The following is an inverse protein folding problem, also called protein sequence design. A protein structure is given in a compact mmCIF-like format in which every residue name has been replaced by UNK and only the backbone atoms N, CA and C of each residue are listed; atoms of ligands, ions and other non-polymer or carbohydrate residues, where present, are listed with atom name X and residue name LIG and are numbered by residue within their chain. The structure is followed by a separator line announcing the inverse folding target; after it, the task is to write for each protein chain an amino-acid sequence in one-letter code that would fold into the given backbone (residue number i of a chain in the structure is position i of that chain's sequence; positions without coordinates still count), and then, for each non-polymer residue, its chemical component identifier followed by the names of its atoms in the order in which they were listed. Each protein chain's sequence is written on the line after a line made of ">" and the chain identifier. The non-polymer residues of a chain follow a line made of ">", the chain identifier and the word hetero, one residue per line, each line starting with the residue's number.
data_IF_374048562021
#
_entry.id   IF_374048562021
#
_cell.length_a   1.000
_cell.length_b   1.000
_cell.length_c   1.000
_cell.angle_alpha   90.00
_cell.angle_beta   90.00
_cell.angle_gamma   90.00
#
_symmetry.space_group_name_H-M   'P 1'
#
loop_
_entity.id
_entity.type
_entity.pdbx_description
1 polymer ?
#
# COMPACT_ATOMS: atom_id res chain seq x y z
N UNK A 1 17.76 -9.30 8.96
CA UNK A 1 16.41 -7.71 9.77
C UNK A 1 16.90 -7.73 11.03
N UNK A 2 16.51 -6.61 11.69
CA UNK A 2 15.79 -6.71 13.11
C UNK A 2 14.74 -5.35 12.82
N UNK A 3 13.71 -5.80 13.35
CA UNK A 3 12.22 -5.01 13.32
C UNK A 3 12.01 -4.58 14.69
N UNK A 4 11.79 -3.03 15.20
CA UNK A 4 11.01 -2.40 15.96
C UNK A 4 9.77 -2.35 15.87
N UNK A 5 8.80 -3.56 16.68
CA UNK A 5 7.67 -3.47 16.78
C UNK A 5 6.66 -2.16 17.57
N UNK A 6 7.49 -1.31 18.89
CA UNK A 6 7.14 -0.37 19.05
C UNK A 6 6.71 0.82 18.20
N UNK A 7 7.62 1.01 17.04
CA UNK A 7 7.40 1.99 15.97
C UNK A 7 6.04 1.81 15.66
N UNK A 8 5.69 0.41 14.85
CA UNK A 8 4.35 0.09 14.62
C UNK A 8 2.92 0.89 15.48
N UNK A 9 3.00 0.94 16.77
CA UNK A 9 2.57 1.59 17.62
C UNK A 9 2.80 3.43 17.91
N UNK A 10 3.93 3.75 17.82
CA UNK A 10 3.78 5.26 17.17
C UNK A 10 3.17 5.71 16.24
N UNK A 11 3.32 4.84 15.10
CA UNK A 11 2.86 5.26 13.60
C UNK A 11 1.33 4.81 13.95
N UNK A 12 0.96 3.77 14.30
CA UNK A 12 -0.80 4.17 15.04
C UNK A 12 -0.87 5.42 15.48
N UNK A 13 -0.43 5.77 16.27
CA UNK A 13 -1.13 7.16 17.38
C UNK A 13 -0.90 8.24 16.48
N UNK A 14 0.51 8.16 15.82
CA UNK A 14 0.71 9.50 14.46
C UNK A 14 -0.51 9.63 13.62
N UNK A 15 -0.79 8.29 13.02
CA UNK A 15 -1.98 8.43 12.13
C UNK A 15 -3.16 8.85 12.53
N UNK A 16 -3.46 8.51 14.20
CA UNK A 16 -5.09 8.50 14.32
C UNK A 16 -4.90 10.07 14.80
N UNK A 17 -3.61 10.60 15.40
CA UNK A 17 -3.64 11.77 15.32
C UNK A 17 -3.63 13.25 14.72
N UNK A 18 -2.99 12.55 13.22
CA UNK A 18 -2.96 13.67 12.32
C UNK A 18 -4.43 13.68 11.37
N UNK A 19 -5.34 12.56 11.15
CA UNK A 19 -6.47 11.86 10.12
C UNK A 19 -7.81 11.30 11.53
N UNK A 20 -8.05 11.81 12.89
CA UNK A 20 -8.77 11.13 13.60
C UNK A 20 -10.16 10.49 13.01
N UNK A 21 -10.86 11.55 11.77
CA UNK A 21 -11.90 10.87 11.33
C UNK A 21 -11.32 9.86 10.13
N UNK A 22 -10.50 9.47 10.20
CA UNK A 22 -10.43 8.59 9.13
C UNK A 22 -9.52 7.09 10.18
N UNK A 23 -10.45 6.01 9.53
CA UNK A 23 -10.00 4.82 9.56
C UNK A 23 -8.71 4.25 9.47
N UNK A 24 -7.64 3.72 9.61
CA UNK A 24 -6.62 3.09 8.95
C UNK A 24 -6.85 1.60 8.85
N UNK A 25 -6.87 0.93 7.36
CA UNK A 25 -6.67 -0.30 6.94
C UNK A 25 -5.59 -0.38 6.38
N UNK A 26 -4.70 -1.45 7.31
CA UNK A 26 -3.45 -1.78 7.04
C UNK A 26 -3.25 -2.78 5.52
N UNK A 27 -2.48 -2.24 4.86
CA UNK A 27 -1.89 -3.08 3.10
C UNK A 27 -1.34 -3.89 3.57
N UNK A 28 -1.55 -5.32 3.95
CA UNK A 28 -1.02 -6.64 4.53
C UNK A 28 -0.36 -7.12 2.88
N UNK A 29 -0.16 -6.70 1.68
CA UNK A 29 1.05 -6.45 0.55
C UNK A 29 2.14 -6.11 1.24
N UNK A 30 2.08 -5.17 1.70
CA UNK A 30 3.28 -4.35 2.77
C UNK A 30 4.09 -4.73 3.55
N UNK A 31 3.79 -5.57 4.33
CA UNK A 31 4.24 -7.00 5.22
C UNK A 31 3.25 -7.57 5.59
N UNK A 32 3.63 -9.19 5.66
CA UNK A 32 2.58 -10.20 5.76
C UNK A 32 3.12 -10.35 7.12
N UNK A 33 4.12 -10.26 7.64
CA UNK A 33 4.58 -10.72 9.02
C UNK A 33 3.58 -10.38 9.72
N UNK A 34 3.51 -12.11 10.21
CA UNK A 34 2.32 -12.53 11.85
C UNK A 34 2.70 -11.57 12.46
N UNK A 35 3.21 -11.25 13.32
CA UNK A 35 3.82 -10.12 14.31
C UNK A 35 3.65 -8.93 14.13
N UNK A 36 3.76 -8.15 12.31
CA UNK A 36 2.62 -6.92 12.28
C UNK A 36 1.82 -6.74 12.46
N UNK A 37 0.77 -7.86 11.93
CA UNK A 37 -0.43 -7.84 12.02
C UNK A 37 -0.86 -8.42 13.66
N UNK A 38 -0.54 -8.83 14.50
CA UNK A 38 -0.51 -9.34 16.06
C UNK A 38 -0.58 -8.39 16.61
N UNK A 39 0.45 -6.76 16.20
CA UNK A 39 0.63 -5.15 16.67
C UNK A 39 -0.74 -4.60 16.47
N UNK A 40 -1.03 -4.76 14.94
CA UNK A 40 -2.10 -3.59 14.06
C UNK A 40 -3.27 -3.79 14.72
N UNK A 41 -4.01 -5.44 14.99
CA UNK A 41 -5.18 -5.98 14.78
C UNK A 41 -5.54 -5.20 16.76
N UNK A 42 -5.08 -5.74 17.91
CA UNK A 42 -5.27 -4.95 18.66
C UNK A 42 -5.52 -3.05 19.24
N UNK A 43 -4.69 -2.38 17.93
CA UNK A 43 -4.40 -1.02 17.88
C UNK A 43 -6.33 -0.99 17.48
N UNK A 44 -6.88 -1.53 16.60
CA UNK A 44 -8.42 -1.29 15.67
C UNK A 44 -7.80 -1.18 14.56
N UNK A 45 -7.06 -1.45 13.97
CA UNK A 45 -6.51 -1.15 12.98
C UNK A 45 -7.40 -1.74 11.62
N UNK A 46 -8.32 -1.71 11.19
CA UNK A 46 -8.72 -2.61 9.66
C UNK A 46 -7.44 -3.36 9.04
N UNK A 47 -8.15 -3.62 7.57
CA UNK A 47 -6.86 -4.37 6.94
C UNK A 47 -7.54 -4.13 5.60
N UNK A 48 -6.16 -4.18 4.66
CA UNK A 48 -6.20 -4.07 2.86
C UNK A 48 -6.10 -5.28 2.22
N UNK A 49 -6.34 -6.67 2.11
CA UNK A 49 -5.89 -7.66 1.75
C UNK A 49 -5.79 -7.94 0.20
N UNK A 50 -5.67 -7.80 -0.69
CA UNK A 50 -5.25 -8.24 -2.36
C UNK A 50 -5.48 -9.27 -2.97
N UNK A 51 -5.26 -10.46 -1.98
CA UNK A 51 -5.60 -11.90 -2.17
C UNK A 51 -5.95 -13.08 -0.84
N UNK A 52 -6.51 -14.47 -1.19
CA UNK A 52 -7.39 -14.95 -0.26
C UNK A 52 -6.41 -15.32 1.06
N UNK A 53 -5.08 -15.44 0.66
CA UNK A 53 -4.05 -15.94 1.24
C UNK A 53 -3.89 -15.19 2.04
N UNK A 54 -3.31 -13.36 2.14
CA UNK A 54 -3.76 -12.79 3.26
C UNK A 54 -5.13 -12.25 4.35
N UNK A 55 -6.18 -12.21 3.34
CA UNK A 55 -7.73 -12.36 3.76
C UNK A 55 -8.19 -13.42 5.06
N UNK A 56 -7.26 -15.14 4.84
CA UNK A 56 -7.27 -16.03 5.13
C UNK A 56 -6.17 -15.66 6.54
N UNK A 57 -5.27 -15.44 6.32
CA UNK A 57 -4.31 -14.82 7.67
C UNK A 57 -4.57 -13.72 8.29
N UNK A 58 -5.49 -12.45 8.24
CA UNK A 58 -6.27 -12.05 8.89
C UNK A 58 -6.99 -12.42 9.74
N UNK A 59 -8.28 -13.23 8.58
CA UNK A 59 -9.03 -13.95 9.80
C UNK A 59 -8.36 -14.83 10.73
N UNK A 60 -7.64 -15.43 10.90
CA UNK A 60 -7.05 -15.96 11.81
C UNK A 60 -6.44 -15.74 12.59
N UNK A 61 -6.43 -14.67 12.46
CA UNK A 61 -5.64 -13.46 13.69
C UNK A 61 -7.26 -13.27 14.27
N UNK A 62 -8.57 -13.66 14.31
CA UNK A 62 -9.55 -13.10 15.05
C UNK A 62 -9.98 -11.93 15.02
N UNK A 63 -9.84 -11.21 13.59
CA UNK A 63 -10.26 -9.61 12.66
C UNK A 63 -11.23 -9.96 12.69
N UNK A 64 -12.26 -9.35 12.89
CA UNK A 64 -14.00 -9.21 12.77
C UNK A 64 -14.04 -8.87 11.18
N UNK A 65 -14.62 -9.56 10.07
CA UNK A 65 -14.94 -9.46 8.66
C UNK A 65 -15.28 -7.68 8.53
N UNK A 66 -15.79 -7.20 9.18
CA UNK A 66 -16.01 -5.56 9.31
C UNK A 66 -14.60 -4.90 9.34
N UNK A 67 -14.03 -5.24 9.65
CA UNK A 67 -12.44 -4.62 9.84
C UNK A 67 -11.47 -4.91 8.23
N UNK A 68 -11.95 -5.57 7.32
CA UNK A 68 -11.37 -6.03 6.19
C UNK A 68 -11.92 -5.60 5.23
N UNK A 69 -11.25 -4.71 4.28
CA UNK A 69 -11.58 -4.73 3.03
C UNK A 69 -10.81 -5.69 1.38
N UNK A 70 -11.47 -5.99 0.90
CA UNK A 70 -10.72 -6.97 0.10
C UNK A 70 -10.36 -6.08 -1.59
N UNK A 71 -9.46 -5.12 -1.18
CA UNK A 71 -8.75 -3.77 -2.43
C UNK A 71 -8.01 -4.22 -3.53
N UNK A 72 -8.63 -5.23 -4.13
CA UNK A 72 -7.72 -6.07 -5.27
C UNK A 72 -8.98 -5.50 -6.05
N UNK A 73 -9.08 -4.93 -7.10
CA UNK A 73 -10.48 -4.70 -8.28
C UNK A 73 -10.50 -5.83 -9.27
N UNK A 74 -9.28 -6.64 -9.37
CA UNK A 74 -9.67 -7.84 -10.19
C UNK A 74 -9.32 -9.51 -9.20
N UNK A 75 -10.58 -9.89 -9.21
CA UNK A 75 -10.56 -11.02 -8.38
C UNK A 75 -10.80 -12.39 -9.03
N UNK A 76 -10.41 -13.53 -8.69
CA UNK A 76 -10.61 -14.84 -8.77
C UNK A 76 -11.78 -15.20 -8.24
N UNK A 77 -12.79 -15.64 -9.07
CA UNK A 77 -14.56 -16.17 -8.83
C UNK A 77 -14.07 -16.86 -7.37
N UNK A 78 -13.12 -17.97 -7.32
CA UNK A 78 -12.89 -18.47 -5.92
C UNK A 78 -12.50 -17.73 -4.59
N UNK A 79 -12.08 -16.56 -4.74
CA UNK A 79 -11.48 -15.75 -3.97
C UNK A 79 -12.46 -14.82 -3.41
N UNK A 80 -13.53 -14.62 -4.68
CA UNK A 80 -15.20 -14.01 -4.60
C UNK A 80 -15.70 -14.83 -3.31
N UNK A 81 -15.69 -15.59 -3.60
CA UNK A 81 -16.66 -17.25 -2.95
C UNK A 81 -15.91 -17.05 -1.18
N UNK A 82 -14.71 -17.33 -1.46
CA UNK A 82 -14.10 -17.56 -0.31
C UNK A 82 -14.55 -16.48 1.14
N UNK A 83 -14.41 -15.17 0.09
CA UNK A 83 -15.15 -13.68 0.62
C UNK A 83 -16.68 -13.84 1.04
N UNK A 84 -16.86 -14.83 0.75
CA UNK A 84 -18.60 -14.12 1.06
C UNK A 84 -18.70 -14.95 1.88
N UNK A 85 -17.69 -16.50 2.13
CA UNK A 85 -17.91 -17.72 2.99
C UNK A 85 -17.63 -16.92 4.11
N UNK A 86 -17.00 -16.31 4.39
CA UNK A 86 -16.02 -15.67 5.79
C UNK A 86 -16.91 -13.57 5.84
N UNK A 87 -17.75 -13.99 5.21
CA UNK A 87 -19.07 -12.40 5.33
C UNK A 87 -18.19 -11.46 5.43
N UNK A 88 -16.80 -11.39 4.70
CA UNK A 88 -15.83 -9.84 4.20
C UNK A 88 -16.93 -9.30 3.02
N UNK A 89 -17.62 -8.38 3.48
CA UNK A 89 -18.50 -7.42 2.77
C UNK A 89 -17.92 -6.60 1.51
N UNK A 90 -16.75 -5.75 1.91
CA UNK A 90 -16.15 -4.59 1.34
C UNK A 90 -15.12 -5.35 0.41
N UNK A 91 -15.45 -4.67 -1.11
CA UNK A 91 -14.85 -5.31 -1.75
C UNK A 91 -14.98 -4.17 -3.24
N UNK A 92 -13.36 -4.18 -3.87
CA UNK A 92 -13.53 -3.33 -4.57
C UNK A 92 -13.65 -3.20 -5.84
N UNK A 93 -13.90 -2.85 -7.24
CA UNK A 93 -14.47 -3.20 -8.59
C UNK A 93 -13.69 -1.84 -9.28
N UNK A 94 -13.63 -1.98 -10.87
CA UNK A 94 -13.12 -1.17 -11.61
C UNK A 94 -13.52 -1.87 -13.00
N UNK A 95 -14.36 -2.75 -13.47
CA UNK A 95 -14.81 -3.40 -14.68
C UNK A 95 -16.12 -3.97 -14.42
N UNK A 96 -16.88 -4.34 -15.38
CA UNK A 96 -18.35 -4.58 -15.44
C UNK A 96 -18.20 -6.28 -15.80
N UNK A 97 -16.69 -7.33 -15.43
CA UNK A 97 -16.65 -8.30 -15.49
C UNK A 97 -16.47 -8.72 -13.86
N UNK A 98 -15.80 -7.66 -13.25
CA UNK A 98 -15.83 -7.88 -11.86
C UNK A 98 -17.32 -8.06 -11.25
N UNK A 99 -18.16 -7.18 -11.72
CA UNK A 99 -19.72 -6.91 -11.15
C UNK A 99 -20.14 -8.06 -11.39
N UNK A 100 -19.86 -8.82 -13.10
CA UNK A 100 -20.60 -9.86 -13.25
C UNK A 100 -20.13 -11.28 -12.12
N UNK A 101 -18.99 -10.79 -12.36
CA UNK A 101 -18.41 -12.35 -11.27
C UNK A 101 -18.97 -12.30 -9.80
N UNK A 102 -18.95 -10.95 -9.21
CA UNK A 102 -19.62 -10.50 -7.76
C UNK A 102 -21.14 -10.98 -7.69
N UNK A 103 -22.14 -10.94 -8.87
CA UNK A 103 -23.42 -10.77 -8.81
C UNK A 103 -23.49 -12.36 -8.50
N UNK A 104 -22.78 -13.00 -8.95
CA UNK A 104 -22.61 -14.75 -9.33
C UNK A 104 -22.29 -15.54 -8.13
N UNK A 105 -21.72 -14.86 -6.88
CA UNK A 105 -20.76 -15.56 -6.28
C UNK A 105 -20.88 -14.75 -4.81
N UNK A 106 -20.90 -13.23 -4.88
CA UNK A 106 -21.06 -12.73 -3.67
C UNK A 106 -22.30 -11.31 -3.37
N UNK A 107 -23.73 -11.79 -4.35
CA UNK A 107 -24.25 -10.92 -4.28
C UNK A 107 -24.68 -9.86 -2.82
N UNK A 108 -24.36 -10.38 -1.63
CA UNK A 108 -24.27 -9.39 -0.72
C UNK A 108 -23.75 -8.77 -0.09
N UNK A 109 -22.73 -8.32 -1.16
CA UNK A 109 -21.16 -7.53 -1.24
C UNK A 109 -21.79 -6.14 -1.14
N UNK A 110 -20.76 -5.14 -0.16
CA UNK A 110 -20.83 -3.67 -0.28
C UNK A 110 -19.45 -4.00 -1.55
N UNK A 111 -19.53 -3.06 -2.58
CA UNK A 111 -18.94 -2.30 -3.48
C UNK A 111 -18.66 -1.60 -3.54
N UNK A 112 -17.05 -1.20 -3.57
CA UNK A 112 -16.01 -0.10 -3.48
C UNK A 112 -15.61 0.51 -5.13
N UNK A 113 -16.66 1.08 -5.23
CA UNK A 113 -16.15 1.49 -7.53
C UNK A 113 -14.00 2.23 -7.03
N UNK A 114 -13.73 1.56 -7.41
CA UNK A 114 -12.31 2.59 -7.43
C UNK A 114 -11.93 3.47 -8.72
N UNK A 115 -12.06 4.38 -8.52
CA UNK A 115 -11.53 5.45 -9.26
C UNK A 115 -10.22 5.44 -9.98
N UNK A 116 -9.67 6.02 -11.38
CA UNK A 116 -8.50 6.72 -11.86
C UNK A 116 -8.44 7.49 -10.77
N UNK A 117 -6.71 8.11 -10.62
CA UNK A 117 -6.26 9.36 -9.89
C UNK A 117 -5.20 9.55 -10.60
N UNK A 118 -4.73 11.01 -10.44
CA UNK A 118 -3.61 11.41 -11.28
C UNK A 118 -2.40 11.17 -10.46
N UNK A 119 -1.46 10.17 -10.94
CA UNK A 119 -0.61 9.49 -9.98
C UNK A 119 0.53 9.73 -11.04
N UNK A 120 0.60 10.76 -12.10
CA UNK A 120 2.09 10.83 -12.62
C UNK A 120 3.17 11.33 -12.19
N UNK A 121 2.75 11.89 -10.49
CA UNK A 121 3.98 12.57 -9.64
C UNK A 121 4.42 11.17 -8.89
N UNK A 122 3.56 10.36 -8.34
CA UNK A 122 3.49 9.43 -7.56
C UNK A 122 5.45 8.44 -7.98
N UNK A 123 5.58 7.55 -7.10
CA UNK A 123 7.10 6.80 -7.31
C UNK A 123 6.64 5.68 -8.36
N UNK A 124 5.64 4.84 -8.09
CA UNK A 124 4.90 3.95 -8.41
C UNK A 124 3.43 4.13 -8.65
N UNK A 125 3.65 4.52 -10.07
CA UNK A 125 1.90 4.97 -10.92
C UNK A 125 1.64 3.33 -10.91
N UNK A 126 0.13 3.50 -11.06
CA UNK A 126 -1.17 2.62 -10.86
C UNK A 126 -2.26 2.44 -11.29
N UNK A 127 -2.12 3.64 -12.19
CA UNK A 127 -3.53 4.16 -13.44
C UNK A 127 -3.29 3.85 -14.57
N UNK A 128 -1.93 3.11 -14.81
CA UNK A 128 -1.93 1.87 -16.42
C UNK A 128 -2.41 0.72 -15.93
N UNK A 129 -3.15 0.48 -14.92
CA UNK A 129 -3.43 -1.15 -14.43
C UNK A 129 -4.84 -0.99 -13.92
N UNK A 130 -5.14 -0.01 -13.22
CA UNK A 130 -6.47 -0.15 -11.93
C UNK A 130 -6.80 1.36 -12.17
N UNK A 131 -8.15 1.05 -11.99
CA UNK A 131 -9.18 3.04 -11.32
C UNK A 131 -10.39 3.15 -12.61
N UNK A 132 -11.17 2.89 -12.78
CA UNK A 132 -11.84 3.64 -13.52
C UNK A 132 -12.02 5.22 -14.03
N UNK A 133 -11.79 5.12 -15.41
CA UNK A 133 -12.48 6.66 -15.76
C UNK A 133 -13.45 7.69 -14.96
N UNK A 134 -13.74 8.42 -15.01
CA UNK A 134 -15.29 9.47 -14.23
C UNK A 134 -15.98 9.14 -15.76
N UNK A 135 -15.56 9.40 -17.08
CA UNK A 135 -16.89 8.72 -18.17
C UNK A 135 -17.54 7.64 -18.40
N UNK A 136 -16.49 6.39 -17.56
CA UNK A 136 -17.33 5.27 -17.75
C UNK A 136 -17.47 5.01 -15.89
N UNK A 137 -17.46 5.33 -15.09
CA UNK A 137 -17.90 5.16 -13.73
C UNK A 137 -19.45 5.40 -13.58
N UNK A 138 -20.28 6.15 -14.61
CA UNK A 138 -21.74 5.76 -14.83
C UNK A 138 -22.25 5.13 -15.57
N UNK A 139 -21.53 4.31 -16.07
CA UNK A 139 -21.96 3.05 -16.72
C UNK A 139 -21.79 1.77 -15.85
N UNK A 140 -21.17 1.99 -14.86
CA UNK A 140 -20.41 0.75 -14.22
C UNK A 140 -21.70 0.88 -12.84
N UNK A 141 -21.71 2.04 -12.68
CA UNK A 141 -22.74 2.51 -11.45
C UNK A 141 -24.28 1.80 -12.34
N UNK A 142 -24.50 2.12 -13.15
CA UNK A 142 -26.20 1.26 -13.91
C UNK A 142 -25.87 0.09 -14.13
N UNK A 143 -24.67 -0.45 -14.44
CA UNK A 143 -24.67 -2.13 -14.57
C UNK A 143 -24.96 -2.63 -13.26
N UNK A 144 -24.01 -2.01 -12.12
CA UNK A 144 -24.06 -2.80 -10.66
C UNK A 144 -25.52 -2.75 -9.88
N UNK A 145 -26.17 -1.68 -10.12
CA UNK A 145 -27.77 -1.45 -10.22
C UNK A 145 -28.54 -2.58 -10.79
N UNK A 146 -28.35 -2.98 -12.09
CA UNK A 146 -29.37 -3.75 -13.15
C UNK A 146 -28.54 -4.84 -12.85
N UNK A 147 -27.76 -5.20 -12.42
CA UNK A 147 -27.41 -6.63 -11.46
C UNK A 147 -27.72 -7.08 -10.35
N UNK A 148 -28.46 -5.84 -9.51
CA UNK A 148 -28.58 -5.68 -8.23
C UNK A 148 -27.85 -5.69 -7.01
N UNK A 149 -26.54 -5.18 -7.36
CA UNK A 149 -25.62 -4.76 -6.15
C UNK A 149 -25.27 -3.47 -5.92
N UNK A 150 -25.02 -3.70 -4.79
CA UNK A 150 -25.20 -2.50 -3.46
C UNK A 150 -23.68 -1.88 -3.70
N UNK A 151 -23.83 -0.65 -4.71
CA UNK A 151 -22.14 -0.18 -4.65
C UNK A 151 -22.26 0.94 -3.23
N UNK A 152 -21.15 0.83 -2.47
CA UNK A 152 -21.36 1.62 -1.25
C UNK A 152 -20.35 2.58 -0.63
N UNK A 153 -19.76 3.32 -1.74
CA UNK A 153 -18.41 3.65 -1.77
C UNK A 153 -17.74 4.08 -3.35
N UNK A 154 -16.89 5.06 -3.07
CA UNK A 154 -15.77 4.84 -3.70
C UNK A 154 -14.23 4.90 -3.35
N UNK A 155 -12.95 4.64 -3.86
CA UNK A 155 -11.73 4.19 -3.80
C UNK A 155 -10.46 4.78 -4.39
N UNK A 156 -9.74 5.41 -4.10
CA UNK A 156 -8.76 5.71 -5.42
C UNK A 156 -7.08 5.70 -4.87
N UNK A 157 -6.07 5.52 -5.64
CA UNK A 157 -4.98 5.70 -4.83
C UNK A 157 -3.85 6.72 -6.14
N UNK A 158 -3.75 7.39 -5.21
CA UNK A 158 -2.78 8.20 -6.16
C UNK A 158 -1.15 8.04 -6.55
N UNK A 159 -1.14 6.42 -6.47
CA UNK A 159 0.05 6.04 -6.18
C UNK A 159 1.31 5.91 -5.43
N UNK A 160 1.64 4.97 -5.06
CA UNK A 160 2.37 5.00 -3.86
C UNK A 160 3.40 6.28 -4.02
N UNK A 161 4.11 6.28 -2.31
CA UNK A 161 4.90 7.77 -2.31
C UNK A 161 4.67 8.41 -3.11
N UNK A 162 3.27 9.47 -2.78
CA UNK A 162 2.67 10.55 -3.41
C UNK A 162 2.88 11.30 -2.65
N UNK A 163 4.19 12.58 -3.04
CA UNK A 163 4.67 13.66 -2.27
C UNK A 163 3.89 14.78 -2.93
N UNK A 164 2.44 14.63 -3.67
CA UNK A 164 1.66 15.97 -4.08
C UNK A 164 0.54 15.97 -3.33
N UNK A 165 0.43 17.27 -2.52
CA UNK A 165 -0.93 16.82 -1.38
C UNK A 165 -2.20 17.09 -2.66
N UNK A 166 -2.08 17.90 -4.00
CA UNK A 166 -3.61 18.31 -4.22
C UNK A 166 -3.53 17.21 -5.47
N UNK A 167 -2.96 15.94 -5.91
CA UNK A 167 -3.58 14.78 -6.37
C UNK A 167 -4.56 14.36 -5.24
N UNK A 168 -4.51 14.20 -4.26
CA UNK A 168 -5.32 13.68 -3.27
C UNK A 168 -6.71 14.75 -3.10
N UNK A 169 -6.39 15.98 -3.01
CA UNK A 169 -7.60 17.03 -3.20
C UNK A 169 -8.27 16.68 -4.42
N UNK A 170 -7.95 16.31 -5.58
CA UNK A 170 -8.29 16.05 -6.89
C UNK A 170 -8.97 14.46 -6.74
N UNK A 171 -8.51 13.74 -5.91
CA UNK A 171 -8.93 12.40 -6.11
C UNK A 171 -10.06 12.39 -5.22
N UNK A 172 -9.89 13.31 -4.33
CA UNK A 172 -11.29 13.22 -3.43
C UNK A 172 -12.25 14.08 -3.90
N UNK A 173 -12.49 15.30 -4.42
CA UNK A 173 -13.48 15.79 -5.63
C UNK A 173 -14.17 14.83 -6.57
N UNK A 174 -13.07 13.90 -7.59
CA UNK A 174 -13.66 13.02 -8.24
C UNK A 174 -14.70 11.84 -7.59
N UNK A 175 -13.79 11.57 -6.75
CA UNK A 175 -14.78 10.59 -6.04
C UNK A 175 -16.58 10.95 -5.58
N UNK A 176 -16.04 12.12 -5.11
CA UNK A 176 -17.34 13.28 -4.70
C UNK A 176 -18.42 13.08 -5.86
N UNK A 177 -18.40 13.52 -7.34
CA UNK A 177 -18.84 13.04 -8.34
C UNK A 177 -19.10 11.58 -8.75
N UNK A 178 -18.72 11.04 -8.80
CA UNK A 178 -18.89 9.48 -8.32
C UNK A 178 -20.16 9.29 -7.52
N UNK A 179 -20.10 10.10 -6.11
CA UNK A 179 -21.23 9.42 -5.35
C UNK A 179 -22.71 10.24 -5.55
N UNK A 180 -22.23 11.60 -6.35
CA UNK A 180 -23.47 12.50 -7.18
C UNK A 180 -24.06 11.79 -8.37
N UNK A 181 -23.14 10.64 -8.84
CA UNK A 181 -23.64 9.78 -10.27
C UNK A 181 -24.22 8.52 -9.88
N UNK A 182 -23.91 8.33 -8.99
CA UNK A 182 -24.91 7.20 -7.92
C UNK A 182 -26.11 8.14 -7.60
N UNK A 183 -26.54 8.99 -7.14
CA UNK A 183 -27.45 9.70 -6.06
C UNK A 183 -28.12 10.81 -7.26
N UNK A 184 -29.31 10.36 -8.47
CA UNK A 184 -29.77 11.70 -8.97
C UNK A 184 -30.82 12.43 -8.14
N UNK A 185 -30.31 13.86 -7.77
CA UNK A 185 -30.63 14.85 -7.30
C UNK A 185 -30.18 15.08 -5.34
N UNK A 186 -29.53 15.54 -5.11
CA UNK A 186 -29.76 16.96 -4.45
C UNK A 186 -28.49 17.58 -3.93
N UNK A 187 -28.52 18.69 -4.07
CA UNK A 187 -27.12 19.97 -3.96
C UNK A 187 -26.83 20.50 -2.22
N UNK A 188 -25.25 20.21 -2.50
CA UNK A 188 -24.47 20.87 -1.08
C UNK A 188 -23.39 21.43 -1.23
N UNK A 189 -22.45 22.37 -0.43
CA UNK A 189 -21.18 23.49 -1.16
C UNK A 189 -20.63 23.25 -0.03
N UNK A 190 -19.27 24.02 -0.65
CA UNK A 190 -18.19 23.61 -0.01
C UNK A 190 -16.69 22.47 0.43
N UNK A 191 -16.14 22.15 -0.06
CA UNK A 191 -15.37 20.94 -0.55
C UNK A 191 -14.85 19.89 0.42
N UNK A 192 -15.32 19.98 2.06
CA UNK A 192 -14.95 18.41 2.47
C UNK A 192 -15.76 19.09 4.11
N UNK A 193 -15.93 19.86 4.30
CA UNK A 193 -17.01 20.39 4.71
C UNK A 193 -18.23 20.73 4.51
N UNK A 194 -18.05 20.31 2.94
CA UNK A 194 -19.58 20.06 2.21
C UNK A 194 -19.70 18.93 1.56
N UNK A 195 -18.42 18.32 1.48
CA UNK A 195 -19.06 16.70 0.51
C UNK A 195 -19.16 15.73 1.41
N UNK A 196 -18.24 15.88 2.73
CA UNK A 196 -18.89 14.27 3.84
C UNK A 196 -18.55 15.72 5.37
N UNK A 197 -19.24 16.42 5.60
CA UNK A 197 -19.37 16.91 7.07
C UNK A 197 -19.48 15.55 8.03
N UNK A 198 -19.31 16.02 9.55
CA UNK A 198 -19.78 15.34 10.53
C UNK A 198 -21.13 15.01 10.56
N UNK A 199 -21.86 14.20 10.81
CA UNK A 199 -23.37 13.84 10.45
C UNK A 199 -23.78 13.32 8.94
N UNK A 200 -22.96 13.28 7.94
CA UNK A 200 -23.59 12.53 7.03
C UNK A 200 -23.84 11.46 6.70
N UNK A 201 -23.23 10.43 7.69
CA UNK A 201 -23.12 8.94 7.70
C UNK A 201 -21.76 8.31 7.23
N UNK A 202 -21.15 9.59 6.37
CA UNK A 202 -20.03 9.17 5.40
C UNK A 202 -18.84 8.23 6.51
N UNK A 203 -18.52 6.88 6.37
CA UNK A 203 -17.22 6.54 6.77
C UNK A 203 -16.11 6.74 5.76
N UNK A 204 -14.73 7.29 6.59
CA UNK A 204 -13.26 7.45 5.52
C UNK A 204 -12.34 6.73 5.79
N UNK A 205 -12.20 6.03 5.13
CA UNK A 205 -10.74 4.28 5.15
C UNK A 205 -9.66 5.37 4.83
N UNK A 206 -8.43 4.96 5.01
CA UNK A 206 -7.44 4.67 3.97
C UNK A 206 -7.02 3.54 3.81
N UNK A 207 -5.92 3.40 3.05
CA UNK A 207 -5.20 1.78 3.09
C UNK A 207 -3.45 2.08 3.06
N UNK A 208 -2.94 2.54 3.92
CA UNK A 208 -1.89 3.07 4.51
C UNK A 208 -0.84 1.73 4.67
N UNK A 209 0.13 1.11 3.59
CA UNK A 209 1.70 0.16 3.84
C UNK A 209 2.47 0.87 4.04
N UNK A 210 3.07 1.59 3.42
CA UNK A 210 4.56 2.27 3.80
C UNK A 210 4.53 3.20 4.81
N UNK A 211 3.47 4.04 5.15
CA UNK A 211 3.83 5.14 6.30
C UNK A 211 3.57 4.18 7.47
N UNK A 212 3.15 2.67 8.51
CA UNK A 212 3.65 1.56 9.11
C UNK A 212 5.12 0.90 8.81
N UNK A 213 5.02 0.20 7.46
CA UNK A 213 6.09 -0.46 7.62
C UNK A 213 7.77 -0.03 6.98
N UNK A 214 7.67 1.45 6.37
CA UNK A 214 8.93 1.99 6.12
C UNK A 214 10.05 2.37 7.22
N UNK A 215 9.61 2.54 8.66
CA UNK A 215 10.74 2.81 9.30
C UNK A 215 10.48 1.64 10.38
N UNK A 216 10.14 0.38 9.93
CA UNK A 216 9.86 -0.45 11.09
C UNK A 216 11.07 -1.53 11.24
N UNK A 217 11.62 -1.50 9.90
CA UNK A 217 12.65 -2.77 9.44
C UNK A 217 14.09 -2.28 9.28
N UNK A 218 15.36 -2.45 10.08
CA UNK A 218 16.72 -2.10 9.30
C UNK A 218 17.27 -3.29 9.42
N UNK A 219 17.64 -2.82 8.50
CA UNK A 219 18.63 -4.19 7.60
C UNK A 219 20.51 -4.08 7.87
N UNK A 220 20.69 -5.51 8.66
CA UNK A 220 21.91 -5.41 9.17
C UNK A 220 22.45 -6.46 8.21
N UNK A 221 23.56 -6.77 7.46
CA UNK A 221 24.33 -7.08 6.40
C UNK A 221 25.64 -7.30 6.84
N UNK A 222 26.28 -8.20 6.86
CA UNK A 222 27.70 -8.66 6.93
C UNK A 222 28.49 -9.01 5.57
N UNK A 223 29.94 -8.02 5.65
CA UNK A 223 31.33 -8.44 4.81
C UNK A 223 31.39 -9.68 4.50
N UNK A 224 30.86 -10.58 3.70
CA UNK A 224 31.78 -11.76 3.56
C UNK A 224 32.84 -11.44 2.58
N UNK A 225 33.27 -11.00 2.35
CA UNK A 225 34.28 -10.75 0.79
C UNK A 225 34.63 -9.27 1.08
N UNK A 226 35.85 -8.85 0.62
CA UNK A 226 37.02 -7.23 0.51
C UNK A 226 37.72 -7.86 -0.29
N UNK A 227 38.22 -6.93 -1.17
CA UNK A 227 39.47 -6.55 -2.72
C UNK A 227 39.83 -4.76 -1.86
N UNK A 228 40.85 -5.00 -2.67
CA UNK A 228 41.74 -3.60 -3.11
C UNK A 228 42.04 -3.82 -4.27
N UNK A 229 41.50 -2.36 -4.63
CA UNK A 229 41.59 -2.07 -6.44
C UNK A 229 42.20 -0.88 -6.67
N UNK A 230 43.17 -0.57 -7.62
CA UNK A 230 43.82 0.51 -8.01
C UNK A 230 42.82 1.25 -9.09
N UNK A 231 42.42 2.06 -8.72
CA UNK A 231 41.73 2.84 -9.98
C UNK A 231 42.73 3.70 -11.17
N UNK A 232 42.47 3.63 -12.34
CA UNK A 232 42.98 4.83 -13.10
C UNK A 232 43.52 6.21 -12.93
N UNK A 233 44.55 6.92 -12.45
CA UNK A 233 44.71 7.53 -11.52
C UNK A 233 45.48 7.72 -10.33
N UNK A 234 45.80 6.22 -9.86
CA UNK A 234 46.71 5.67 -8.58
C UNK A 234 45.47 6.11 -7.43
N UNK A 235 44.03 6.19 -7.82
CA UNK A 235 43.56 6.01 -6.05
C UNK A 235 43.31 4.66 -5.70
N UNK A 236 43.11 4.50 -4.73
CA UNK A 236 42.74 3.26 -4.02
C UNK A 236 41.15 3.35 -3.39
N UNK A 237 40.55 2.14 -4.49
CA UNK A 237 39.40 2.22 -3.72
C UNK A 237 39.04 0.38 -3.12
N UNK A 238 38.02 0.47 -1.90
CA UNK A 238 37.66 -1.35 -1.41
C UNK A 238 36.43 -1.55 -2.13
N UNK A 239 36.48 -2.54 -2.31
CA UNK A 239 35.24 -3.48 -2.94
C UNK A 239 34.54 -4.15 -1.69
N UNK A 240 33.43 -4.12 -1.05
CA UNK A 240 33.04 -5.08 0.35
C UNK A 240 31.51 -5.82 -0.70
N UNK A 241 31.73 -7.32 -0.30
CA UNK A 241 30.60 -8.14 -1.21
C UNK A 241 30.20 -8.40 0.70
N UNK A 242 28.67 -7.87 0.13
CA UNK A 242 27.42 -8.44 1.04
C UNK A 242 26.84 -9.77 1.30
N UNK A 243 26.29 -9.87 2.26
CA UNK A 243 25.91 -11.51 2.26
C UNK A 243 24.08 -11.53 1.49
N UNK A 244 23.70 -9.85 1.30
CA UNK A 244 22.54 -9.78 0.96
C UNK A 244 22.18 -8.81 -0.68
N UNK A 245 21.40 -8.86 -1.39
CA UNK A 245 21.44 -8.26 -2.51
C UNK A 245 20.06 -7.95 -3.30
N UNK A 246 19.90 -7.48 -4.00
CA UNK A 246 18.94 -7.70 -5.32
C UNK A 246 17.74 -8.44 -5.31
N UNK A 247 18.60 -9.85 -4.99
CA UNK A 247 17.27 -10.49 -5.07
C UNK A 247 17.04 -11.18 -3.78
N UNK A 248 17.13 -10.53 -3.09
CA UNK A 248 16.62 -10.98 -1.77
C UNK A 248 16.34 -9.25 -0.84
N UNK A 249 16.66 -8.87 0.30
CA UNK A 249 15.88 -7.58 0.78
C UNK A 249 16.34 -6.55 0.47
N UNK A 250 16.84 -6.58 -0.68
CA UNK A 250 16.96 -5.39 -1.28
C UNK A 250 16.70 -5.23 -2.92
N UNK A 251 15.86 -6.04 -3.27
CA UNK A 251 15.03 -6.11 -4.45
C UNK A 251 14.29 -4.23 -4.23
N UNK A 252 13.97 -3.43 -3.75
CA UNK A 252 13.21 -2.67 -3.17
C UNK A 252 14.19 -1.39 -3.57
N UNK A 253 15.36 -1.64 -4.05
CA UNK A 253 16.49 -0.54 -4.81
C UNK A 253 16.77 -0.53 -6.22
N UNK A 254 16.28 -1.44 -7.12
CA UNK A 254 15.85 -1.71 -8.36
C UNK A 254 14.68 -1.13 -8.79
N UNK A 255 13.53 -0.84 -7.37
CA UNK A 255 12.55 0.15 -7.94
C UNK A 255 12.65 1.27 -7.28
N UNK A 256 13.59 1.75 -5.93
CA UNK A 256 13.62 2.71 -5.48
C UNK A 256 15.32 3.10 -5.70
N UNK A 257 15.26 4.10 -6.47
CA UNK A 257 17.05 4.29 -6.10
C UNK A 257 17.08 5.99 -5.46
N UNK A 258 17.38 4.93 -4.15
CA UNK A 258 17.01 6.07 -2.82
C UNK A 258 18.65 6.19 -2.61
N UNK A 259 19.47 7.07 -2.33
CA UNK A 259 21.15 6.40 -2.08
C UNK A 259 20.86 6.01 -0.54
N UNK A 260 21.18 5.48 0.21
CA UNK A 260 21.62 4.88 1.36
C UNK A 260 22.66 4.42 2.23
N UNK A 261 22.76 5.53 3.22
CA UNK A 261 23.86 5.60 3.76
C UNK A 261 24.14 4.09 4.81
N UNK A 262 24.90 3.04 4.78
CA UNK A 262 25.03 2.24 5.15
C UNK A 262 25.51 2.72 7.26
N UNK A 263 25.27 2.12 8.07
CA UNK A 263 25.87 2.44 9.32
C UNK A 263 26.75 1.31 9.43
N UNK A 264 27.65 1.88 10.22
CA UNK A 264 29.18 0.73 10.49
C UNK A 264 28.93 0.47 12.55
N UNK A 265 28.10 -0.45 12.59
CA UNK A 265 27.50 -0.97 13.74
C UNK A 265 29.24 -1.09 15.21
N UNK A 266 29.86 -1.39 14.29
CA UNK A 266 31.99 -1.55 15.10
C UNK A 266 32.20 -0.28 14.90
N UNK A 267 32.19 0.17 16.76
CA UNK A 267 33.18 1.11 16.91
C UNK A 267 34.74 1.01 16.87
N UNK A 268 34.85 1.97 16.73
CA UNK A 268 36.20 2.15 16.16
C UNK A 268 36.70 4.06 17.53
N UNK A 269 37.87 3.10 18.29
CA UNK A 269 38.62 4.01 19.08
C UNK A 269 39.51 5.31 18.79
N UNK A 270 39.04 5.42 18.00
CA UNK A 270 39.81 6.67 16.97
C UNK A 270 39.50 7.01 15.47
N UNK A 271 39.39 9.03 15.29
CA UNK A 271 38.87 8.67 14.24
C UNK A 271 38.92 7.64 12.75
N UNK A 272 38.35 6.94 12.12
CA UNK A 272 38.73 6.17 11.25
C UNK A 272 39.03 7.29 10.08
N UNK A 273 40.29 6.21 9.49
CA UNK A 273 40.69 6.92 7.91
C UNK A 273 39.41 6.55 6.91
N UNK A 274 38.38 7.05 6.54
CA UNK A 274 37.38 7.20 5.11
C UNK A 274 38.45 7.04 3.68
N UNK A 275 38.08 6.00 3.13
CA UNK A 275 38.07 5.81 1.72
C UNK A 275 37.06 5.33 0.96
N UNK A 276 37.43 5.47 -0.53
CA UNK A 276 36.32 5.52 -1.09
C UNK A 276 36.26 3.75 -1.60
N UNK A 277 34.88 3.37 -1.21
CA UNK A 277 33.85 1.98 -1.62
C UNK A 277 33.35 1.91 -2.21
N UNK A 278 32.97 0.75 -2.53
CA UNK A 278 31.43 0.72 -3.66
C UNK A 278 31.03 -1.16 -3.00
N UNK A 279 29.90 -1.11 -2.57
CA UNK A 279 29.86 -2.27 -2.12
C UNK A 279 28.50 -3.15 -3.06
N UNK A 280 28.93 -4.44 -3.02
CA UNK A 280 28.32 -5.66 -4.37
C UNK A 280 27.46 -6.21 -3.04
N UNK A 281 26.72 -7.08 -4.03
CA UNK A 281 25.61 -8.13 -3.47
C UNK A 281 26.10 -9.76 -3.66
N UNK A 282 25.79 -10.40 -2.92
CA UNK A 282 26.48 -12.01 -2.80
C UNK A 282 26.59 -12.69 -4.28
N UNK A 283 25.72 -11.94 -5.64
CA UNK A 283 25.77 -12.89 -6.88
C UNK A 283 26.85 -12.81 -7.76
N UNK A 284 26.77 -13.75 -9.05
CA UNK A 284 27.50 -13.43 -10.14
C UNK A 284 27.13 -12.28 -10.87
N UNK A 285 25.46 -11.94 -10.45
CA UNK A 285 25.26 -11.33 -11.74
C UNK A 285 26.36 -9.68 -11.95
N UNK A 286 25.82 -8.82 -12.92
CA UNK A 286 26.83 -8.38 -13.61
C UNK A 286 26.24 -6.92 -13.64
N UNK A 287 24.86 -6.61 -12.57
CA UNK A 287 24.35 -5.44 -12.36
C UNK A 287 24.45 -5.00 -11.15
N UNK A 288 25.03 -6.01 -9.92
CA UNK A 288 25.00 -6.08 -8.42
C UNK A 288 25.43 -5.18 -7.51
N UNK A 289 26.10 -4.19 -8.35
CA UNK A 289 26.53 -2.73 -7.83
C UNK A 289 25.70 -1.92 -6.95
N UNK A 290 25.98 -1.73 -5.51
CA UNK A 290 25.83 -0.86 -4.85
C UNK A 290 26.31 0.41 -4.46
N UNK A 291 26.83 1.69 -5.61
CA UNK A 291 27.14 2.86 -5.28
C UNK A 291 28.81 2.56 -4.73
#
# INVERSE_FOLDING_TARGET
>A
MVADLDELASRHQAFRQALPRVWPFYSVKSSSSPWVLRVLAPLGTGFDCASQAELKQVLSLGVAPVGIIYANPCKASAHIQYAACHRVKLLTFDSEEELTEVAQHHPGAGLVLRILAEDSKSRFPLNTKFGASLEVCGHLLTTARDLGLAVVGASFHVGSDCQTPQSFAQAIADCCRVFEMGHMASVINAALAQDFPEGTGVEVIAEPGRFYMAPVCTAAVNINGKKAVLEPGGLWKLLYYLNEGWYGSFRIFLREPVLRTPIVVKEVLSEPRLCPCTLFHPTCDTFDGLS
#
